data_IF_287170349301
#
_entry.id   IF_287170349301
#
_cell.length_a   1.000
_cell.length_b   1.000
_cell.length_c   1.000
_cell.angle_alpha   90.00
_cell.angle_beta   90.00
_cell.angle_gamma   90.00
#
_symmetry.space_group_name_H-M   'P 1'
#
loop_
_entity.id
_entity.type
_entity.pdbx_description
1 polymer ?
#
# COMPACT_ATOMS: atom_id res chain seq x y z
N UNK A 1 8.14 -12.35 -21.09
CA UNK A 1 7.09 -12.31 -19.96
C UNK A 1 6.75 -11.62 -19.07
N UNK A 2 7.75 -11.27 -18.42
CA UNK A 2 7.78 -10.89 -16.83
C UNK A 2 8.19 -9.38 -16.51
N UNK A 3 8.12 -8.60 -17.31
CA UNK A 3 8.05 -7.40 -17.03
C UNK A 3 6.63 -6.57 -16.56
N UNK A 4 5.76 -7.44 -17.24
CA UNK A 4 4.28 -7.61 -17.11
C UNK A 4 3.61 -7.86 -15.98
N UNK A 5 4.12 -8.50 -14.78
CA UNK A 5 3.74 -8.79 -13.67
C UNK A 5 4.07 -7.78 -12.39
N UNK A 6 5.10 -6.93 -12.87
CA UNK A 6 5.76 -6.24 -11.71
C UNK A 6 5.33 -4.73 -12.21
N UNK A 7 5.09 -4.05 -13.52
CA UNK A 7 4.05 -3.05 -13.24
C UNK A 7 3.20 -3.41 -13.14
N UNK A 8 2.71 -4.83 -13.48
CA UNK A 8 1.21 -5.02 -11.89
C UNK A 8 1.10 -4.92 -10.71
N UNK A 9 2.15 -5.33 -9.86
CA UNK A 9 2.05 -4.80 -8.45
C UNK A 9 2.28 -3.61 -8.43
N UNK A 10 3.29 -2.37 -8.82
CA UNK A 10 3.01 -1.33 -8.60
C UNK A 10 1.76 -0.20 -9.57
N UNK A 11 1.17 -0.45 -10.45
CA UNK A 11 0.06 -0.77 -10.70
C UNK A 11 -1.21 -1.01 -10.01
N UNK A 12 -1.16 -1.72 -9.53
CA UNK A 12 -2.18 -2.30 -8.33
C UNK A 12 -2.29 -1.85 -6.95
N UNK A 13 -0.84 -1.36 -6.59
CA UNK A 13 -0.71 -0.49 -5.42
C UNK A 13 -1.39 1.16 -5.47
N UNK A 14 -1.02 1.44 -6.95
CA UNK A 14 -0.95 2.81 -7.19
C UNK A 14 -3.30 2.93 -7.64
N UNK A 15 -3.22 1.68 -7.95
CA UNK A 15 -4.89 1.46 -8.24
C UNK A 15 -5.70 1.10 -6.91
N UNK A 16 -5.06 0.39 -5.93
CA UNK A 16 -5.36 -0.02 -4.90
C UNK A 16 -5.70 1.76 -4.05
N UNK A 17 -4.77 2.38 -3.83
CA UNK A 17 -4.88 3.83 -3.05
C UNK A 17 -5.62 4.47 -3.93
N UNK A 18 -5.54 4.83 -5.41
CA UNK A 18 -6.65 5.31 -6.50
C UNK A 18 -8.03 4.79 -6.29
N UNK A 19 -8.15 3.26 -5.91
CA UNK A 19 -9.66 2.59 -6.01
C UNK A 19 -9.91 2.32 -4.82
N UNK A 20 -9.52 3.03 -3.58
CA UNK A 20 -10.50 3.04 -2.36
C UNK A 20 -11.29 3.38 -2.77
N UNK A 21 -12.43 2.67 -3.54
CA UNK A 21 -13.59 3.10 -4.10
C UNK A 21 -14.74 3.91 -3.00
N UNK A 22 -14.22 4.69 -2.71
CA UNK A 22 -15.35 5.89 -2.00
C UNK A 22 -16.44 6.22 -3.63
N UNK A 23 -17.35 5.00 -3.91
CA UNK A 23 -18.25 5.07 -4.88
C UNK A 23 -19.24 6.45 -4.56
N UNK A 24 -19.36 7.44 -5.33
CA UNK A 24 -20.73 8.47 -5.22
C UNK A 24 -21.76 8.15 -5.55
N UNK A 25 -22.29 7.49 -6.18
CA UNK A 25 -23.32 6.89 -6.96
C UNK A 25 -23.22 5.65 -7.31
N UNK A 26 -23.92 4.87 -6.11
CA UNK A 26 -24.74 3.46 -6.90
C UNK A 26 -26.34 3.90 -6.35
N UNK A 27 -27.34 4.54 -7.41
CA UNK A 27 -28.54 4.13 -7.64
C UNK A 27 -28.79 3.09 -8.71
N UNK A 28 -28.49 2.03 -8.59
CA UNK A 28 -29.26 1.53 -10.07
C UNK A 28 -30.10 0.47 -9.30
N UNK A 29 -31.40 1.21 -9.14
CA UNK A 29 -32.60 0.34 -9.27
C UNK A 29 -33.01 -0.02 -10.76
N UNK A 30 -32.71 -1.85 -10.78
CA UNK A 30 -32.97 -2.27 -11.49
C UNK A 30 -34.67 -2.42 -12.40
N UNK A 31 -34.99 -2.00 -13.38
CA UNK A 31 -36.00 -2.39 -14.11
C UNK A 31 -35.99 -2.32 -15.98
N UNK A 32 -36.58 -3.13 -16.53
CA UNK A 32 -36.67 -3.44 -17.41
C UNK A 32 -37.73 -2.53 -17.84
N UNK A 33 -37.54 -1.68 -19.32
CA UNK A 33 -38.72 -2.10 -20.90
C UNK A 33 -37.94 -1.55 -21.76
N UNK A 34 -38.46 -1.41 -23.04
CA UNK A 34 -38.04 -1.48 -24.29
C UNK A 34 -38.28 -0.02 -24.83
N UNK A 35 -37.46 0.62 -26.30
CA UNK A 35 -37.63 1.43 -27.25
C UNK A 35 -38.60 1.71 -26.92
N UNK A 36 -38.57 4.01 -27.01
CA UNK A 36 -39.03 3.96 -28.77
C UNK A 36 -38.65 5.77 -28.47
N UNK A 37 -38.23 5.94 -29.93
CA UNK A 37 -37.88 6.98 -30.02
C UNK A 37 -38.93 8.48 -29.96
N UNK A 38 -38.85 9.42 -29.88
CA UNK A 38 -39.33 10.79 -30.12
C UNK A 38 -39.82 11.87 -28.84
N UNK A 39 -39.42 13.43 -29.42
CA UNK A 39 -39.97 14.12 -29.10
C UNK A 39 -39.13 14.96 -28.16
N UNK A 40 -38.54 16.15 -28.03
CA UNK A 40 -38.45 17.25 -27.61
C UNK A 40 -39.53 17.86 -26.98
N UNK A 41 -38.96 17.99 -25.24
CA UNK A 41 -40.10 19.14 -24.72
C UNK A 41 -38.79 19.33 -23.40
N UNK A 42 -38.92 20.98 -23.43
CA UNK A 42 -37.89 21.36 -22.12
C UNK A 42 -38.96 20.82 -20.96
N UNK A 43 -38.33 20.53 -19.85
CA UNK A 43 -38.77 20.62 -18.32
C UNK A 43 -37.36 21.21 -18.00
N UNK A 44 -37.10 22.64 -17.64
CA UNK A 44 -36.05 23.19 -16.87
C UNK A 44 -35.71 22.15 -15.16
N UNK A 45 -35.59 21.26 -14.98
CA UNK A 45 -35.11 20.93 -13.94
C UNK A 45 -33.79 21.06 -13.18
N UNK A 46 -33.23 22.49 -12.49
CA UNK A 46 -32.25 23.31 -12.13
C UNK A 46 -31.23 22.46 -11.78
N UNK A 47 -30.25 22.17 -12.16
CA UNK A 47 -28.79 21.51 -11.70
C UNK A 47 -28.26 22.09 -10.28
N UNK A 48 -28.38 20.98 -9.42
CA UNK A 48 -28.13 21.63 -8.32
C UNK A 48 -26.14 21.83 -8.01
N UNK A 49 -26.28 23.00 -8.76
CA UNK A 49 -24.65 24.18 -8.22
C UNK A 49 -24.64 24.09 -6.89
N UNK A 50 -23.69 23.07 -6.69
CA UNK A 50 -23.38 23.25 -5.27
C UNK A 50 -21.15 23.18 -6.15
N UNK A 51 -21.08 24.04 -6.48
CA UNK A 51 -19.46 24.24 -6.60
C UNK A 51 -18.90 24.69 -5.44
N UNK A 52 -18.91 23.81 -4.35
CA UNK A 52 -18.40 24.59 -2.96
C UNK A 52 -16.97 23.66 -3.48
N UNK A 53 -16.01 24.50 -3.57
CA UNK A 53 -14.56 24.32 -3.47
C UNK A 53 -14.89 23.55 -1.92
N UNK A 54 -13.97 22.14 -1.76
CA UNK A 54 -13.85 21.64 -0.43
C UNK A 54 -12.98 22.23 0.04
N UNK A 55 -13.33 22.84 1.50
CA UNK A 55 -12.36 23.89 2.38
C UNK A 55 -11.16 23.06 2.63
N UNK A 56 -10.57 21.26 2.12
CA UNK A 56 -9.82 20.88 2.12
C UNK A 56 -8.64 21.31 0.96
N UNK A 57 -9.23 21.60 -0.19
CA UNK A 57 -8.85 21.63 -0.93
C UNK A 57 -7.96 23.17 -1.27
N UNK A 58 -8.18 24.04 -0.34
CA UNK A 58 -7.89 25.63 -0.59
C UNK A 58 -7.14 25.44 0.84
N UNK A 59 -7.01 24.57 1.80
CA UNK A 59 -5.89 24.74 2.92
C UNK A 59 -4.27 24.62 2.62
N UNK A 60 -4.01 25.71 2.68
CA UNK A 60 -2.41 25.63 2.68
C UNK A 60 -1.12 25.02 3.66
N UNK A 61 -1.93 24.53 4.86
CA UNK A 61 -1.61 23.63 5.58
C UNK A 61 -1.99 22.62 5.25
N UNK A 62 -0.78 21.17 4.66
CA UNK A 62 -1.54 19.65 4.81
C UNK A 62 -1.98 18.89 5.90
N UNK A 63 -1.57 19.40 7.17
CA UNK A 63 -2.36 19.00 8.03
C UNK A 63 -3.38 19.37 8.47
N UNK A 64 -4.01 20.57 8.16
CA UNK A 64 -4.99 21.22 8.33
C UNK A 64 -6.08 20.61 7.23
N UNK A 65 -5.37 20.23 5.83
CA UNK A 65 -6.22 19.84 4.62
C UNK A 65 -6.24 18.58 4.70
N UNK A 66 -5.69 17.27 5.33
CA UNK A 66 -5.56 16.33 5.55
C UNK A 66 -7.20 16.12 6.92
N UNK A 67 -6.57 16.76 7.94
CA UNK A 67 -8.39 16.82 8.93
C UNK A 67 -9.37 17.27 8.48
N UNK A 68 -9.36 18.32 7.61
CA UNK A 68 -10.54 18.68 7.01
C UNK A 68 -11.27 17.53 6.09
N UNK A 69 -10.26 17.40 5.26
CA UNK A 69 -10.75 15.98 4.16
C UNK A 69 -11.47 14.85 4.86
N UNK A 70 -10.87 14.49 5.82
CA UNK A 70 -11.31 13.07 6.82
C UNK A 70 -12.54 13.47 7.41
N UNK A 71 -12.68 14.82 7.83
CA UNK A 71 -13.93 15.29 9.19
C UNK A 71 -15.07 14.98 7.59
N UNK A 72 -14.60 15.75 6.42
CA UNK A 72 -15.94 15.85 5.79
C UNK A 72 -16.48 14.43 5.02
N UNK A 73 -15.46 13.35 4.85
CA UNK A 73 -15.70 12.25 4.59
C UNK A 73 -16.48 11.33 5.64
N UNK A 74 -15.70 11.64 6.99
CA UNK A 74 -16.80 10.87 8.09
C UNK A 74 -18.01 11.09 8.23
N UNK A 75 -18.08 12.52 8.20
CA UNK A 75 -19.21 13.22 8.33
C UNK A 75 -20.65 12.56 6.97
N UNK A 76 -20.01 12.51 6.26
CA UNK A 76 -21.07 11.84 4.61
C UNK A 76 -21.51 10.77 5.19
N UNK A 77 -20.58 9.80 6.01
CA UNK A 77 -20.78 8.39 6.19
C UNK A 77 -21.32 8.17 7.39
N UNK A 78 -21.62 9.42 8.36
CA UNK A 78 -22.03 8.83 9.96
C UNK A 78 -22.52 8.06 10.02
N UNK A 79 -24.09 8.14 9.36
CA UNK A 79 -25.25 7.23 9.47
C UNK A 79 -25.68 5.97 9.01
N UNK A 80 -24.13 5.88 7.93
CA UNK A 80 -24.31 4.41 7.39
C UNK A 80 -24.10 3.02 8.55
N UNK A 81 -23.97 2.14 7.90
CA UNK A 81 -23.91 0.79 8.77
C UNK A 81 -22.62 0.47 9.40
N UNK A 82 -22.57 0.21 10.60
CA UNK A 82 -21.34 0.17 11.12
C UNK A 82 -20.23 -0.90 10.49
N UNK A 83 -18.79 -0.63 10.60
CA UNK A 83 -17.67 -1.50 10.00
C UNK A 83 -17.72 -2.27 11.93
N UNK A 84 -18.03 -3.73 11.99
CA UNK A 84 -17.92 -4.62 12.85
C UNK A 84 -16.89 -5.74 13.07
N UNK A 85 -16.00 -5.13 13.90
CA UNK A 85 -14.56 -6.24 13.67
C UNK A 85 -15.12 -6.88 15.33
N UNK A 86 -14.79 -7.84 15.50
CA UNK A 86 -14.45 -8.40 16.78
C UNK A 86 -13.45 -9.71 16.85
N UNK A 87 -12.70 -9.32 17.78
CA UNK A 87 -11.24 -9.77 18.17
C UNK A 87 -11.12 -10.58 19.30
N UNK A 88 -10.24 -11.64 19.09
CA UNK A 88 -10.39 -12.52 20.92
C UNK A 88 -8.51 -12.15 20.92
N UNK A 89 -8.36 -11.39 21.95
CA UNK A 89 -6.94 -11.02 22.22
C UNK A 89 -6.73 -12.00 23.20
N UNK A 90 -6.94 -13.45 23.49
CA UNK A 90 -6.79 -14.36 24.05
C UNK A 90 -6.53 -16.08 23.28
N UNK A 91 -6.61 -15.54 21.91
CA UNK A 91 -6.50 -16.60 20.73
C UNK A 91 -5.42 -16.95 20.17
N UNK A 92 -4.76 -17.48 19.78
CA UNK A 92 -2.80 -17.07 19.18
C UNK A 92 -3.07 -16.14 17.95
N UNK A 93 -1.55 -15.63 18.00
CA UNK A 93 -1.42 -14.85 17.14
C UNK A 93 -2.20 -14.80 15.88
N UNK A 94 -1.75 -15.99 15.15
CA UNK A 94 -2.55 -16.41 13.86
C UNK A 94 -4.02 -16.05 13.59
N UNK A 95 -4.67 -16.72 14.69
CA UNK A 95 -5.93 -16.64 14.55
C UNK A 95 -6.42 -15.32 15.18
N UNK A 96 -5.67 -14.17 15.80
CA UNK A 96 -5.63 -12.44 15.67
C UNK A 96 -5.55 -12.29 14.31
N UNK A 97 -4.63 -12.62 13.26
CA UNK A 97 -3.68 -11.68 12.19
C UNK A 97 -5.11 -12.34 10.95
N UNK A 98 -5.39 -13.71 11.32
CA UNK A 98 -6.70 -14.20 10.35
C UNK A 98 -7.65 -13.15 10.34
N UNK A 99 -8.36 -12.57 11.44
CA UNK A 99 -9.37 -12.54 11.84
C UNK A 99 -9.23 -10.61 11.17
N UNK A 100 -7.99 -10.16 10.86
CA UNK A 100 -7.80 -8.64 10.65
C UNK A 100 -7.71 -9.25 9.55
N UNK A 101 -6.63 -9.98 9.08
CA UNK A 101 -7.02 -9.95 7.70
C UNK A 101 -7.91 -10.08 6.75
N UNK A 102 -9.06 -10.95 7.19
CA UNK A 102 -10.48 -11.22 6.94
C UNK A 102 -11.39 -10.11 6.77
N UNK A 103 -10.89 -9.15 8.01
CA UNK A 103 -11.64 -7.85 7.84
C UNK A 103 -11.41 -6.93 6.96
N UNK A 104 -10.33 -6.49 6.86
CA UNK A 104 -10.11 -6.18 5.55
C UNK A 104 -9.65 -6.39 4.18
N UNK A 105 -9.37 -7.88 4.14
CA UNK A 105 -9.73 -8.20 2.70
C UNK A 105 -10.98 -8.35 2.12
N UNK A 106 -12.45 -8.01 3.27
CA UNK A 106 -13.94 -8.38 2.79
C UNK A 106 -13.71 -7.09 1.55
N UNK A 107 -15.14 -7.01 0.47
CA UNK A 107 -15.35 -6.62 -0.23
C UNK A 107 -16.74 -5.38 0.65
N UNK A 108 -16.73 -4.48 -1.09
CA UNK A 108 -17.84 -3.53 -0.57
C UNK A 108 -18.12 -3.22 0.92
N UNK A 109 -17.25 -2.47 1.41
CA UNK A 109 -16.98 -1.96 3.00
C UNK A 109 -17.01 -0.55 2.67
N UNK A 110 -17.63 0.36 3.21
CA UNK A 110 -17.20 2.16 3.04
C UNK A 110 -16.66 2.15 4.64
N UNK A 111 -15.40 2.27 4.16
CA UNK A 111 -14.06 2.24 5.30
C UNK A 111 -14.39 3.72 6.26
N UNK A 112 -15.17 4.87 5.45
CA UNK A 112 -15.31 5.91 6.18
C UNK A 112 -16.53 6.07 7.44
N UNK A 113 -17.22 4.70 7.42
CA UNK A 113 -18.33 4.56 7.97
C UNK A 113 -17.99 4.39 9.36
N UNK A 114 -18.81 4.27 11.05
CA UNK A 114 -18.92 3.97 11.92
C UNK A 114 -17.90 2.79 12.48
N UNK A 115 -16.62 2.82 13.00
CA UNK A 115 -16.20 1.17 13.42
C UNK A 115 -16.31 1.36 14.99
N UNK A 116 -17.09 -0.31 15.05
CA UNK A 116 -17.67 -0.85 16.27
C UNK A 116 -16.66 -1.92 16.69
N UNK A 117 -15.47 -1.79 17.06
CA UNK A 117 -14.26 -2.81 17.48
C UNK A 117 -14.66 -3.24 19.14
N UNK A 118 -14.54 -4.52 19.21
CA UNK A 118 -14.84 -5.21 20.09
C UNK A 118 -13.44 -6.33 20.01
N UNK A 119 -13.01 -6.33 21.22
CA UNK A 119 -11.70 -7.11 21.43
C UNK A 119 -12.13 -7.97 22.93
N UNK A 120 -12.46 -9.12 22.79
CA UNK A 120 -12.52 -10.10 23.70
C UNK A 120 -11.63 -10.58 24.45
N UNK A 121 -11.66 -10.82 26.03
CA UNK A 121 -10.91 -10.85 26.97
C UNK A 121 -9.98 -10.01 27.20
N UNK A 122 -10.65 -8.67 27.16
CA UNK A 122 -10.66 -7.19 27.81
C UNK A 122 -11.58 -6.58 28.09
N UNK A 123 -11.61 -5.54 29.49
CA UNK A 123 -13.10 -5.11 29.97
C UNK A 123 -13.20 -3.23 29.11
N UNK A 124 -12.38 -3.01 28.66
CA UNK A 124 -12.39 -2.17 27.91
C UNK A 124 -13.03 -1.41 26.73
N UNK A 125 -14.42 -0.51 27.31
CA UNK A 125 -15.06 -0.68 25.84
C UNK A 125 -14.91 1.21 25.30
N UNK A 126 -14.97 1.40 24.53
CA UNK A 126 -14.81 3.02 23.54
C UNK A 126 -13.86 3.05 23.08
N UNK A 127 -13.20 4.40 22.55
CA UNK A 127 -12.36 5.21 21.61
C UNK A 127 -11.12 4.35 21.67
N UNK A 128 -10.61 3.81 23.08
CA UNK A 128 -9.17 3.34 23.47
C UNK A 128 -9.07 2.26 22.92
N UNK A 129 -10.29 1.56 22.66
CA UNK A 129 -9.95 0.16 21.95
C UNK A 129 -10.11 0.49 20.35
N UNK A 130 -10.73 0.69 19.82
CA UNK A 130 -10.43 1.75 18.02
C UNK A 130 -8.78 1.92 18.12
N UNK A 131 -8.63 2.66 18.88
CA UNK A 131 -7.12 3.28 19.34
C UNK A 131 -6.05 1.97 19.08
N UNK A 132 -6.48 1.18 20.15
CA UNK A 132 -5.45 -0.04 20.51
C UNK A 132 -5.48 -0.81 18.92
N UNK A 133 -6.55 -0.99 18.30
CA UNK A 133 -6.65 -1.99 17.16
C UNK A 133 -5.95 -1.51 15.91
N UNK A 134 -6.19 -0.06 15.85
CA UNK A 134 -5.32 0.86 14.90
C UNK A 134 -3.94 0.85 14.94
N UNK A 135 -3.41 0.35 16.67
CA UNK A 135 -1.86 0.50 16.78
C UNK A 135 -1.26 -1.20 16.04
N UNK A 136 -2.53 -1.73 16.51
CA UNK A 136 -1.83 -3.47 16.11
C UNK A 136 -1.86 -3.35 14.52
N UNK A 137 -2.91 -2.91 13.65
CA UNK A 137 -2.73 -2.80 12.38
C UNK A 137 -1.96 -2.32 11.70
N UNK A 138 -1.17 -1.20 12.10
CA UNK A 138 0.31 -0.30 11.71
C UNK A 138 1.23 -1.35 12.17
N UNK A 139 1.19 -1.98 13.36
CA UNK A 139 2.16 -2.77 13.73
C UNK A 139 2.45 -3.61 13.61
N UNK A 140 1.68 -4.86 12.30
CA UNK A 140 1.42 -5.90 11.95
C UNK A 140 1.56 -5.88 10.52
N UNK A 141 1.44 -4.53 9.99
CA UNK A 141 2.20 -4.09 8.27
C UNK A 141 3.46 -3.92 8.42
N UNK A 142 4.35 -3.09 9.50
CA UNK A 142 5.38 -3.25 10.08
C UNK A 142 6.11 -4.47 10.02
N UNK A 143 5.79 -5.01 11.01
CA UNK A 143 5.98 -6.43 11.55
C UNK A 143 6.26 -7.64 10.58
N UNK A 144 4.88 -7.79 10.28
CA UNK A 144 4.64 -8.85 9.00
C UNK A 144 3.62 -9.79 10.32
N UNK A 145 2.64 -10.16 9.79
CA UNK A 145 1.37 -11.46 10.23
C UNK A 145 1.98 -12.62 10.27
N UNK A 146 1.60 -13.44 11.41
CA UNK A 146 1.46 -14.24 11.31
C UNK A 146 0.90 -15.56 10.57
N UNK A 147 0.37 -15.29 9.23
CA UNK A 147 0.34 -16.11 8.29
C UNK A 147 0.99 -17.27 7.49
N UNK A 148 0.95 -18.27 7.24
CA UNK A 148 1.56 -19.65 6.97
C UNK A 148 1.44 -19.55 5.54
N UNK A 149 2.01 -18.72 4.71
CA UNK A 149 2.39 -18.18 3.13
C UNK A 149 3.81 -18.54 2.56
N UNK A 150 3.84 -19.64 2.08
CA UNK A 150 5.01 -20.28 1.43
C UNK A 150 5.88 -21.10 2.65
N UNK A 151 5.49 -21.58 3.41
CA UNK A 151 6.80 -21.81 4.60
C UNK A 151 7.55 -20.83 5.70
N UNK A 152 6.84 -19.44 5.69
CA UNK A 152 7.14 -18.58 6.88
C UNK A 152 6.56 -18.51 7.70
N UNK A 153 6.89 -18.76 8.93
CA UNK A 153 5.67 -18.22 10.23
C UNK A 153 5.69 -17.19 10.14
N UNK A 154 5.86 -16.29 9.71
CA UNK A 154 5.86 -14.83 9.23
C UNK A 154 5.74 -14.27 7.98
N UNK A 155 4.69 -13.77 7.67
CA UNK A 155 3.96 -12.99 6.05
C UNK A 155 4.44 -11.54 6.13
N UNK A 156 5.64 -11.07 5.39
CA UNK A 156 5.94 -9.57 5.65
C UNK A 156 5.58 -9.40 4.50
N UNK A 157 4.82 -7.69 4.49
CA UNK A 157 4.24 -6.94 3.12
C UNK A 157 5.02 -5.90 3.01
N UNK A 158 6.00 -5.62 4.27
CA UNK A 158 7.20 -4.66 3.60
C UNK A 158 8.50 -5.57 4.08
N UNK A 159 9.54 -5.12 3.24
CA UNK A 159 11.14 -5.36 3.74
C UNK A 159 12.23 -4.50 3.89
N UNK A 160 12.98 -4.42 4.37
CA UNK A 160 14.29 -3.78 4.70
C UNK A 160 14.50 -3.22 5.82
N UNK A 161 15.15 -1.86 5.90
CA UNK A 161 15.93 -1.47 6.93
C UNK A 161 14.40 -0.49 8.00
N UNK A 162 14.44 -0.19 8.77
CA UNK A 162 13.97 1.24 9.42
C UNK A 162 14.45 2.13 8.71
N UNK A 163 13.65 2.60 8.60
CA UNK A 163 13.30 3.91 7.63
C UNK A 163 13.56 4.10 5.69
N UNK A 164 13.50 2.61 5.43
CA UNK A 164 13.79 1.84 4.36
C UNK A 164 12.62 1.08 3.68
N UNK A 165 11.40 0.81 4.70
CA UNK A 165 10.97 -0.09 3.86
C UNK A 165 10.31 -0.23 2.47
N UNK A 166 10.89 -1.18 2.07
CA UNK A 166 10.20 -1.35 0.34
C UNK A 166 8.64 -2.31 0.17
N UNK A 167 7.78 -2.27 -0.15
CA UNK A 167 6.86 -3.28 -0.34
C UNK A 167 7.68 -4.94 -0.82
N UNK A 168 7.39 -5.96 -0.38
CA UNK A 168 7.93 -7.44 -0.56
C UNK A 168 7.48 -7.35 -2.41
N UNK A 169 8.56 -8.29 -3.01
CA UNK A 169 8.58 -8.43 -4.41
C UNK A 169 8.34 -10.18 -4.25
N UNK A 170 7.69 -10.83 -3.07
CA UNK A 170 7.06 -12.07 -3.21
C UNK A 170 6.05 -11.87 -3.67
N UNK A 171 5.81 -13.30 -5.28
CA UNK A 171 4.16 -13.16 -6.08
C UNK A 171 3.30 -13.43 -5.41
N UNK A 172 3.21 -14.40 -4.58
CA UNK A 172 2.30 -15.20 -3.89
C UNK A 172 1.56 -13.61 -3.18
N UNK A 173 2.04 -12.87 -2.65
CA UNK A 173 1.34 -11.65 -1.98
C UNK A 173 0.64 -10.54 -2.56
N UNK A 174 0.91 -10.12 -4.21
CA UNK A 174 0.13 -10.04 -5.39
C UNK A 174 -0.65 -10.73 -5.59
N UNK A 175 -0.94 -11.96 -5.91
CA UNK A 175 -1.81 -12.32 -6.10
C UNK A 175 -2.72 -12.56 -4.86
N UNK A 176 -2.62 -11.96 -3.86
CA UNK A 176 -3.47 -12.73 -2.37
C UNK A 176 -4.11 -11.52 -2.07
N UNK A 177 -4.14 -10.36 -2.94
CA UNK A 177 -5.01 -9.18 -2.71
C UNK A 177 -4.15 -8.19 -1.04
N UNK A 178 -3.39 -8.99 -0.68
CA UNK A 178 -2.58 -8.72 0.78
C UNK A 178 -2.09 -7.07 0.52
N UNK A 179 -1.56 -6.58 -0.53
CA UNK A 179 -1.29 -4.95 -0.59
C UNK A 179 -2.64 -4.50 -1.17
N UNK A 180 -3.57 -4.81 -1.44
CA UNK A 180 -5.38 -4.15 -1.26
C UNK A 180 -5.32 -3.78 0.20
N UNK A 181 -5.56 -5.39 1.08
CA UNK A 181 -5.93 -4.67 2.41
C UNK A 181 -4.68 -4.46 3.05
N UNK A 182 -3.56 -4.31 2.83
CA UNK A 182 -2.76 -3.04 3.43
C UNK A 182 -3.30 -1.09 3.17
N UNK A 183 -3.15 -1.33 1.88
CA UNK A 183 -3.83 0.07 1.62
C UNK A 183 -5.32 -0.06 2.28
N UNK A 184 -5.83 -0.35 1.73
CA UNK A 184 -7.37 -0.69 3.01
C UNK A 184 -6.85 -0.11 4.68
N UNK A 185 -5.99 -0.85 5.40
CA UNK A 185 -6.11 -0.88 6.75
C UNK A 185 -5.09 0.72 6.59
N UNK A 186 -4.33 1.05 5.76
CA UNK A 186 -3.56 3.02 6.14
C UNK A 186 -4.37 3.53 5.69
N UNK A 187 -5.49 3.27 4.89
CA UNK A 187 -6.48 4.31 4.22
C UNK A 187 -7.56 4.55 6.06
N UNK A 188 -8.02 3.24 6.16
CA UNK A 188 -8.64 3.65 7.32
C UNK A 188 -8.24 3.75 8.32
N UNK A 189 -7.15 3.82 8.72
CA UNK A 189 -6.49 4.17 9.82
C UNK A 189 -6.28 5.95 9.78
N UNK A 190 -6.00 5.88 8.63
CA UNK A 190 -5.44 7.75 8.84
C UNK A 190 -7.58 8.36 8.84
N UNK A 191 -8.07 7.36 8.16
CA UNK A 191 -9.78 7.83 7.94
C UNK A 191 -10.33 8.20 9.48
N UNK A 192 -9.76 7.46 10.33
CA UNK A 192 -10.39 6.84 11.73
C UNK A 192 -9.51 7.91 13.18
N UNK A 193 -7.82 8.76 11.90
CA UNK A 193 -7.15 9.69 13.33
C UNK A 193 -6.19 8.62 13.83
N UNK A 194 -6.03 7.50 13.64
CA UNK A 194 -5.13 6.40 14.29
C UNK A 194 -3.87 6.83 14.13
N UNK A 195 -2.61 6.12 14.09
CA UNK A 195 -1.44 6.72 13.82
C UNK A 195 -1.15 6.33 12.60
N UNK A 196 0.19 6.79 11.77
CA UNK A 196 0.74 6.86 10.74
C UNK A 196 1.28 5.37 10.48
N UNK A 197 1.50 5.00 9.32
CA UNK A 197 2.80 4.40 8.93
C UNK A 197 3.82 5.07 9.36
N UNK A 198 4.99 4.52 9.89
CA UNK A 198 6.34 5.15 9.63
C UNK A 198 7.33 4.30 8.84
N UNK A 199 8.37 4.82 8.36
CA UNK A 199 9.50 4.07 7.93
C UNK A 199 9.74 3.47 6.88
N UNK A 200 8.74 3.90 6.08
CA UNK A 200 8.56 3.75 4.14
C UNK A 200 10.17 4.61 4.12
N UNK A 201 10.71 3.84 2.77
CA UNK A 201 11.54 4.14 1.93
C UNK A 201 10.96 5.58 0.93
N UNK A 202 11.42 6.44 1.39
CA UNK A 202 11.27 8.11 0.84
C UNK A 202 11.50 7.76 -1.25
N UNK A 203 11.90 6.64 -1.79
CA UNK A 203 11.90 6.44 -2.92
C UNK A 203 10.21 5.81 -3.37
N UNK A 204 9.77 5.08 -2.40
CA UNK A 204 9.01 4.31 -2.60
C UNK A 204 7.73 5.74 -2.26
N UNK A 205 7.56 6.04 -0.99
CA UNK A 205 7.11 7.09 -0.94
C UNK A 205 6.57 8.03 -2.28
N UNK A 206 7.63 8.58 -2.70
CA UNK A 206 7.56 9.19 -3.94
C UNK A 206 6.70 8.59 -5.41
N UNK A 207 6.84 7.68 -5.48
CA UNK A 207 5.96 7.12 -6.35
C UNK A 207 5.00 6.64 -5.70
N UNK A 208 3.96 6.42 -4.88
CA UNK A 208 3.08 6.28 -3.98
C UNK A 208 2.64 7.36 -4.18
N UNK A 209 2.54 9.09 -3.95
CA UNK A 209 2.08 9.80 -4.05
C UNK A 209 2.25 10.59 -5.68
N UNK A 210 1.51 9.88 -6.47
CA UNK A 210 1.99 10.13 -7.87
C UNK A 210 3.35 10.71 -8.52
N UNK A 211 4.61 10.63 -7.97
CA UNK A 211 5.87 10.95 -8.38
C UNK A 211 6.16 10.15 -9.47
N UNK A 212 7.03 10.57 -10.29
CA UNK A 212 7.64 9.84 -11.64
C UNK A 212 8.61 8.23 -10.63
N UNK A 213 8.53 7.41 -10.71
CA UNK A 213 10.18 6.29 -10.87
C UNK A 213 11.69 6.77 -11.56
N UNK A 214 11.38 7.08 -12.10
CA UNK A 214 12.23 8.15 -12.59
C UNK A 214 13.65 9.04 -12.27
N UNK A 215 12.65 9.64 -11.35
CA UNK A 215 13.31 10.69 -10.93
C UNK A 215 13.33 10.24 -9.35
N UNK A 216 12.78 9.65 -8.47
CA UNK A 216 12.73 8.77 -7.24
C UNK A 216 14.46 8.88 -6.80
N UNK A 217 14.78 9.66 -5.85
CA UNK A 217 15.73 9.38 -5.90
C UNK A 217 16.01 8.28 -4.67
N UNK A 218 16.87 7.25 -5.50
CA UNK A 218 16.71 6.12 -4.69
C UNK A 218 18.28 5.99 -4.33
N UNK A 219 18.27 4.80 -2.81
CA UNK A 219 19.69 4.87 -1.90
C UNK A 219 19.79 3.34 -2.05
N UNK A 220 21.08 2.99 -1.79
CA UNK A 220 21.85 1.44 -1.75
C UNK A 220 20.47 0.52 -0.18
N UNK A 221 20.27 1.45 0.99
CA UNK A 221 19.51 1.31 2.02
C UNK A 221 18.16 1.02 1.38
N UNK A 222 17.23 0.79 0.31
CA UNK A 222 16.22 0.70 -0.42
C UNK A 222 15.98 -0.85 -0.97
N UNK A 223 16.97 -1.11 -0.93
CA UNK A 223 17.15 -2.72 -1.55
C UNK A 223 17.53 -3.57 0.21
N UNK A 224 16.51 -4.20 0.00
CA UNK A 224 16.00 -5.22 1.10
C UNK A 224 17.09 -6.19 1.25
N UNK A 225 17.54 -6.90 0.18
CA UNK A 225 18.57 -7.67 0.21
C UNK A 225 19.82 -7.26 0.46
N UNK A 226 19.92 -7.93 1.28
CA UNK A 226 22.17 -7.78 2.15
C UNK A 226 22.92 -8.36 1.12
N UNK A 227 22.62 -9.70 0.21
CA UNK A 227 23.64 -10.04 -0.46
C UNK A 227 23.98 -8.88 -1.95
N UNK A 228 22.89 -8.54 -2.11
CA UNK A 228 22.78 -7.46 -3.20
C UNK A 228 23.17 -6.24 -3.02
N UNK A 229 22.87 -5.86 -1.88
CA UNK A 229 23.85 -4.42 -1.23
C UNK A 229 25.44 -4.65 -1.12
N UNK A 230 25.34 -5.65 -0.50
CA UNK A 230 27.05 -6.24 -0.56
C UNK A 230 27.75 -6.10 -1.80
N UNK A 231 27.11 -7.06 -2.69
CA UNK A 231 27.99 -6.64 -3.68
C UNK A 231 27.65 -5.59 -4.61
N UNK A 232 26.91 -4.58 -4.44
CA UNK A 232 26.68 -3.31 -5.07
C UNK A 232 27.80 -2.42 -4.63
N UNK A 233 27.58 -2.87 -2.86
CA UNK A 233 28.69 -1.96 -2.80
C UNK A 233 30.54 -1.84 -3.15
N UNK A 234 30.59 -3.37 -3.18
CA UNK A 234 31.70 -3.13 -4.09
C UNK A 234 32.28 -2.23 -5.38
N UNK A 235 31.45 -2.16 -5.71
CA UNK A 235 31.61 -1.35 -6.61
C UNK A 235 31.93 -0.04 -6.24
N UNK A 236 31.97 1.06 -5.14
CA UNK A 236 31.68 1.74 -4.22
C UNK A 236 33.75 1.75 -3.77
N UNK A 237 34.13 2.24 -4.96
CA UNK A 237 35.85 3.09 -4.30
C UNK A 237 35.94 3.16 -5.73
N UNK A 238 37.39 3.42 -6.30
CA UNK A 238 38.73 3.16 -7.56
C UNK A 238 39.43 1.88 -6.75
N UNK A 239 39.30 1.35 -6.19
CA UNK A 239 40.12 0.39 -6.06
C UNK A 239 39.59 -0.83 -6.93
N UNK A 240 40.93 -1.62 -7.49
CA UNK A 240 40.69 -2.72 -8.37
C UNK A 240 39.94 -3.78 -7.59
N UNK A 241 38.77 -4.32 -8.39
CA UNK A 241 37.82 -5.93 -7.64
C UNK A 241 39.07 -6.57 -7.55
N UNK A 242 38.71 -7.64 -6.89
CA UNK A 242 39.50 -8.76 -6.31
C UNK A 242 39.14 -9.67 -7.46
N UNK A 243 39.20 -10.98 -7.89
CA UNK A 243 39.00 -11.70 -9.09
C UNK A 243 37.50 -12.55 -8.50
N UNK A 244 37.49 -12.35 -7.22
CA UNK A 244 36.43 -12.99 -6.74
C UNK A 244 34.81 -12.28 -6.44
N UNK A 245 35.32 -10.89 -6.37
CA UNK A 245 34.36 -9.78 -6.29
C UNK A 245 33.41 -9.04 -7.52
N UNK A 246 34.69 -9.81 -8.76
CA UNK A 246 34.64 -9.20 -10.22
C UNK A 246 33.57 -10.84 -10.32
N UNK A 247 33.73 -11.51 -9.67
CA UNK A 247 32.89 -12.45 -10.63
C UNK A 247 31.27 -12.40 -10.07
N UNK A 248 31.27 -12.02 -8.23
CA UNK A 248 29.68 -11.97 -8.16
C UNK A 248 28.90 -10.28 -8.42
N UNK A 249 29.67 -9.57 -9.15
CA UNK A 249 29.44 -8.24 -9.67
C UNK A 249 29.23 -8.96 -11.04
N UNK A 250 29.47 -9.70 -11.60
CA UNK A 250 29.30 -10.09 -13.12
C UNK A 250 27.91 -11.04 -13.21
N UNK A 251 27.94 -12.27 -11.76
CA UNK A 251 26.85 -12.84 -12.11
C UNK A 251 25.68 -12.33 -11.53
N UNK A 252 25.97 -11.13 -10.45
CA UNK A 252 24.47 -9.93 -10.39
C UNK A 252 24.05 -9.10 -11.74
N UNK A 253 24.96 -8.70 -12.35
CA UNK A 253 24.27 -8.11 -13.57
C UNK A 253 24.16 -9.28 -14.54
N UNK A 254 24.65 -10.52 -14.67
CA UNK A 254 24.04 -11.25 -15.61
C UNK A 254 22.35 -12.01 -15.14
N UNK A 255 22.72 -11.83 -13.70
CA UNK A 255 20.83 -12.16 -13.58
C UNK A 255 20.01 -11.59 -13.85
N UNK A 256 20.73 -10.22 -13.59
CA UNK A 256 19.18 -9.39 -14.44
C UNK A 256 19.37 -8.78 -15.72
N UNK A 257 20.15 -9.28 -16.86
CA UNK A 257 20.54 -9.29 -18.48
C UNK A 257 20.80 -7.77 -18.51
N UNK A 258 22.34 -7.55 -17.76
CA UNK A 258 22.90 -6.22 -17.55
C UNK A 258 23.92 -6.17 -18.37
N UNK A 259 25.06 -5.58 -19.27
CA UNK A 259 25.58 -5.69 -19.79
C UNK A 259 27.23 -5.99 -18.67
N UNK A 260 28.33 -6.63 -19.45
CA UNK A 260 29.06 -6.85 -18.66
C UNK A 260 30.10 -5.95 -17.69
N UNK A 261 30.07 -5.72 -16.52
CA UNK A 261 30.80 -4.64 -15.92
C UNK A 261 31.96 -3.98 -16.63
N UNK A 262 31.99 -3.36 -17.33
CA UNK A 262 33.84 -2.60 -17.40
C UNK A 262 33.68 -1.35 -16.44
N UNK A 263 35.00 -0.81 -16.38
CA UNK A 263 35.80 -0.34 -15.70
C UNK A 263 34.64 1.04 -15.23
N UNK A 264 33.72 1.80 -15.89
CA UNK A 264 33.49 2.64 -16.00
C UNK A 264 31.91 3.01 -14.85
N UNK A 265 31.89 3.70 -13.88
CA UNK A 265 30.96 3.54 -12.79
C UNK A 265 29.47 4.33 -13.18
N UNK A 266 28.75 4.00 -14.60
CA UNK A 266 27.44 4.43 -14.80
C UNK A 266 26.86 2.73 -14.70
N UNK A 267 27.58 1.62 -14.02
CA UNK A 267 26.63 0.56 -13.89
C UNK A 267 26.08 0.63 -12.36
N UNK A 268 26.43 1.47 -11.69
CA UNK A 268 25.75 1.44 -9.85
C UNK A 268 24.95 1.93 -10.05
N UNK A 269 24.19 2.98 -10.79
CA UNK A 269 22.72 3.24 -11.22
C UNK A 269 21.50 2.27 -11.61
N UNK A 270 22.24 1.23 -12.37
CA UNK A 270 21.53 0.58 -13.19
C UNK A 270 21.33 -0.46 -12.24
N UNK A 271 22.01 -1.65 -11.32
CA UNK A 271 21.83 -2.36 -10.78
C UNK A 271 21.06 -1.91 -9.53
N UNK A 272 21.29 -0.63 -9.01
CA UNK A 272 20.63 -0.52 -8.01
C UNK A 272 18.86 -0.02 -8.36
N UNK A 273 18.61 0.12 -9.46
CA UNK A 273 16.88 0.90 -10.03
C UNK A 273 16.86 -0.70 -9.98
N UNK A 274 17.46 -1.87 -10.77
CA UNK A 274 16.68 -2.97 -10.86
C UNK A 274 16.98 -3.92 -9.94
N UNK A 275 17.91 -3.84 -8.49
CA UNK A 275 17.70 -4.82 -7.34
C UNK A 275 16.16 -4.02 -6.74
N UNK A 276 15.79 -3.19 -6.66
CA UNK A 276 13.92 -3.19 -6.60
C UNK A 276 12.92 -3.76 -7.27
N UNK A 277 13.61 -3.91 -8.58
CA UNK A 277 13.09 -4.77 -9.79
C UNK A 277 13.38 -5.94 -9.77
N UNK A 278 13.90 -6.44 -8.66
CA UNK A 278 14.53 -8.12 -9.02
C UNK A 278 14.08 -8.89 -8.82
N UNK A 279 13.58 -10.16 -9.91
CA UNK A 279 12.70 -11.58 -9.58
C UNK A 279 13.02 -12.05 -8.76
N UNK A 280 12.25 -12.45 -7.97
CA UNK A 280 12.38 -13.99 -6.70
C UNK A 280 12.88 -15.07 -7.83
N UNK A 281 14.22 -15.44 -7.61
CA UNK A 281 15.05 -16.26 -8.32
C UNK A 281 13.73 -17.59 -8.05
N UNK A 282 14.38 -18.65 -9.38
CA UNK A 282 13.40 -20.08 -9.59
C UNK A 282 12.77 -21.10 -8.53
#
# INVERSE_FOLDING_TARGET
MTLGLRHGAMRTWREVFNNVDIDPSDDTVGGEWEALEDSSRSFLVAAPTDSTTDEWQVASDPAKAARLFREALLKTHDSGPPLCLRMDLRESPEDQDRTIVAFYKAHQKNWAGPLNCRLEGDTAIGEGVTRFFFSICMQKLRSGFSLNCGNANITRLFEGEPDYLVPSSLSLLVDSDLFQMAGRMLGHCFLHGGPGFVGMSQAILHVLLGGSPDVATVTIKDCPDIDIRETITLLDGTSELSEQDRACVHNLAFAWDLPRVTEDGYMKKCLFILSLDAPPDK
#
